data_IF_855507971668
#
_entry.id   IF_855507971668
#
_cell.length_a   1.000
_cell.length_b   1.000
_cell.length_c   1.000
_cell.angle_alpha   90.00
_cell.angle_beta   90.00
_cell.angle_gamma   90.00
#
_symmetry.space_group_name_H-M   'P 1'
#
loop_
_entity.id
_entity.type
_entity.pdbx_description
1 polymer ?
#
# COMPACT_ATOMS: atom_id res chain seq x y z
N UNK A 1 15.62 28.01 -16.07
CA UNK A 1 15.98 27.80 -16.22
C UNK A 1 15.98 26.66 -15.85
N UNK A 2 15.71 25.97 -16.04
CA UNK A 2 16.42 24.70 -15.88
C UNK A 2 16.01 23.79 -14.91
N UNK A 3 15.86 22.81 -14.95
CA UNK A 3 14.78 22.46 -14.11
C UNK A 3 15.35 21.55 -14.16
N UNK A 4 15.96 20.69 -13.85
CA UNK A 4 16.60 20.18 -13.63
C UNK A 4 16.22 19.06 -12.61
N UNK A 5 14.68 18.88 -12.87
CA UNK A 5 13.96 18.26 -12.48
C UNK A 5 14.66 16.82 -11.74
N UNK A 6 15.50 16.99 -11.10
CA UNK A 6 15.96 16.22 -9.97
C UNK A 6 14.75 15.37 -10.14
N UNK A 7 15.41 14.51 -10.96
CA UNK A 7 14.61 13.10 -10.81
C UNK A 7 14.68 12.12 -9.46
N UNK A 8 16.04 12.19 -8.81
CA UNK A 8 16.57 11.76 -7.45
C UNK A 8 15.65 12.37 -6.35
N UNK A 9 14.90 13.30 -6.65
CA UNK A 9 14.16 13.70 -5.37
C UNK A 9 12.60 12.97 -5.18
N UNK A 10 12.73 12.16 -6.69
CA UNK A 10 10.95 11.97 -6.64
C UNK A 10 11.07 10.52 -5.71
N UNK A 11 11.92 10.12 -5.09
CA UNK A 11 11.96 9.38 -3.88
C UNK A 11 12.06 9.75 -2.17
N UNK A 12 12.55 11.21 -2.12
CA UNK A 12 12.82 11.98 -1.35
C UNK A 12 11.18 12.78 -0.64
N UNK A 13 10.15 12.91 -1.69
CA UNK A 13 9.09 13.58 -1.21
C UNK A 13 9.29 15.39 -1.36
N UNK A 14 8.45 16.20 -1.26
CA UNK A 14 8.69 17.44 -1.09
C UNK A 14 8.11 17.80 0.29
N UNK A 15 7.35 16.92 0.93
CA UNK A 15 6.89 17.64 2.18
C UNK A 15 6.82 16.68 2.95
N UNK A 16 7.51 17.53 4.33
CA UNK A 16 8.01 16.62 5.92
C UNK A 16 6.23 16.72 6.21
N UNK A 17 6.09 15.79 6.06
CA UNK A 17 4.76 15.47 7.37
C UNK A 17 5.25 14.54 8.47
N UNK A 18 4.50 14.87 9.74
CA UNK A 18 4.63 14.29 11.03
C UNK A 18 4.20 12.96 10.70
N UNK A 19 5.00 11.75 11.73
CA UNK A 19 4.75 10.52 11.54
C UNK A 19 4.59 10.14 13.29
N UNK A 20 3.60 10.50 14.07
CA UNK A 20 3.84 10.66 15.38
C UNK A 20 3.69 8.80 15.72
N UNK A 21 3.00 7.96 14.70
CA UNK A 21 3.10 6.85 14.72
C UNK A 21 4.29 5.73 15.50
N UNK A 22 5.27 6.73 14.31
CA UNK A 22 6.82 5.99 14.66
C UNK A 22 6.99 6.19 16.36
N UNK A 23 6.51 7.28 16.94
CA UNK A 23 7.20 6.83 18.13
C UNK A 23 6.42 6.58 19.39
N UNK A 24 5.20 6.35 19.13
CA UNK A 24 4.23 5.88 19.36
C UNK A 24 2.77 4.86 19.25
N UNK A 25 3.33 3.94 18.48
CA UNK A 25 2.29 3.38 17.57
C UNK A 25 1.25 2.63 18.22
N UNK A 26 0.10 2.90 17.31
CA UNK A 26 -1.04 2.15 18.01
C UNK A 26 -0.68 0.54 17.77
N UNK A 27 -1.86 0.08 18.69
CA UNK A 27 -1.57 -1.61 18.41
C UNK A 27 -2.12 -1.96 17.52
N UNK A 28 -2.95 -1.51 16.71
CA UNK A 28 -3.66 -2.00 15.36
C UNK A 28 -2.79 -0.80 14.28
N UNK A 29 -2.49 -1.77 13.43
CA UNK A 29 -1.45 -1.52 12.33
C UNK A 29 -2.50 -0.68 11.38
N UNK A 30 -3.31 -1.20 11.32
CA UNK A 30 -4.76 -0.45 10.07
C UNK A 30 -4.74 0.98 10.58
N UNK A 31 -4.77 1.27 12.22
CA UNK A 31 -4.94 2.13 12.20
C UNK A 31 -3.84 3.31 11.56
N UNK A 32 -2.51 3.21 11.86
CA UNK A 32 -1.55 3.60 11.40
C UNK A 32 -1.30 4.00 9.64
N UNK A 33 -1.96 2.98 9.23
CA UNK A 33 -2.58 2.78 7.79
C UNK A 33 -3.62 4.00 7.51
N UNK A 34 -4.55 4.04 8.13
CA UNK A 34 -5.76 4.93 8.00
C UNK A 34 -5.50 6.32 8.34
N UNK A 35 -4.82 6.44 9.46
CA UNK A 35 -3.97 7.88 9.75
C UNK A 35 -3.34 8.22 8.48
N UNK A 36 -2.53 7.45 8.25
CA UNK A 36 -1.38 7.96 6.97
C UNK A 36 -2.19 8.38 5.56
N UNK A 37 -3.27 7.33 5.39
CA UNK A 37 -4.10 7.73 3.89
C UNK A 37 -4.55 8.97 4.35
N UNK A 38 -5.11 9.34 5.46
CA UNK A 38 -5.90 10.93 5.90
C UNK A 38 -4.77 11.79 5.71
N UNK A 39 -3.64 11.55 6.31
CA UNK A 39 -3.04 12.76 5.87
C UNK A 39 -2.10 12.90 4.56
N UNK A 40 -2.13 12.03 4.30
CA UNK A 40 -1.81 11.68 2.41
C UNK A 40 -3.06 13.13 1.84
N UNK A 41 -4.33 12.21 2.04
CA UNK A 41 -5.19 12.85 1.50
C UNK A 41 -5.18 14.72 1.58
N UNK A 42 -4.71 14.98 3.08
CA UNK A 42 -4.64 16.36 3.46
C UNK A 42 -3.43 17.01 2.59
N UNK A 43 -2.49 16.30 2.98
CA UNK A 43 -1.67 17.24 2.19
C UNK A 43 -2.05 17.07 0.11
N UNK A 44 -2.65 16.53 -0.37
CA UNK A 44 -3.29 16.95 -1.54
C UNK A 44 -2.32 15.89 -2.26
N UNK A 45 -1.55 14.50 -2.26
CA UNK A 45 -1.32 13.39 -2.63
C UNK A 45 -1.98 12.83 -3.18
N UNK A 46 -1.49 12.77 -4.88
CA UNK A 46 -2.32 11.66 -5.63
C UNK A 46 -2.34 10.77 -5.72
N UNK A 47 -3.53 10.24 -5.40
CA UNK A 47 -4.02 9.18 -5.69
C UNK A 47 -3.35 7.95 -4.36
N UNK A 48 -3.81 8.71 -3.33
CA UNK A 48 -2.95 7.96 -2.47
C UNK A 48 -3.65 6.42 -1.24
N UNK A 49 -4.87 6.07 -2.46
CA UNK A 49 -4.86 4.92 -2.16
C UNK A 49 -4.65 3.81 -3.42
N UNK A 50 -3.66 4.19 -4.07
CA UNK A 50 -2.75 3.84 -4.89
C UNK A 50 -2.06 2.66 -4.46
N UNK A 51 -2.27 1.35 -4.26
CA UNK A 51 -1.38 -0.21 -3.53
C UNK A 51 0.08 -0.98 -4.76
N UNK A 52 0.36 -0.98 -4.33
CA UNK A 52 1.50 -1.48 -5.38
C UNK A 52 0.97 -2.80 -4.64
N UNK A 53 0.41 -4.00 -5.17
CA UNK A 53 -0.03 -5.32 -4.96
C UNK A 53 0.77 -6.53 -5.75
N UNK A 54 1.10 -7.04 -4.34
CA UNK A 54 2.36 -8.66 -5.39
C UNK A 54 1.78 -9.63 -5.01
N UNK A 55 1.33 -10.35 -6.41
CA UNK A 55 1.21 -11.46 -5.96
C UNK A 55 1.77 -12.87 -5.90
N UNK A 56 1.62 -14.06 -6.06
CA UNK A 56 2.65 -15.00 -6.76
C UNK A 56 1.90 -16.30 -7.49
N UNK A 57 2.53 -16.45 -8.43
CA UNK A 57 1.93 -17.47 -9.02
C UNK A 57 2.01 -18.94 -8.46
N UNK A 58 1.71 -20.22 -8.72
CA UNK A 58 1.29 -21.47 -8.31
C UNK A 58 3.01 -21.89 -8.61
N UNK A 59 4.31 -21.54 -9.37
CA UNK A 59 5.21 -21.77 -9.29
C UNK A 59 6.46 -20.76 -8.51
N UNK A 60 5.75 -19.89 -7.56
CA UNK A 60 6.80 -18.90 -6.54
C UNK A 60 7.00 -17.77 -7.61
N UNK A 61 6.64 -17.45 -8.83
CA UNK A 61 7.30 -16.08 -9.60
C UNK A 61 5.93 -15.19 -8.86
N UNK A 62 6.66 -14.10 -8.75
CA UNK A 62 5.88 -12.88 -8.17
C UNK A 62 5.53 -12.01 -9.20
N UNK A 63 4.04 -11.30 -9.18
CA UNK A 63 3.90 -10.23 -10.21
C UNK A 63 3.35 -9.25 -9.27
N UNK A 64 3.61 -7.75 -9.94
CA UNK A 64 2.97 -6.51 -9.11
C UNK A 64 2.47 -5.79 -10.14
N UNK A 65 1.28 -4.98 -9.78
CA UNK A 65 0.64 -4.58 -10.39
C UNK A 65 0.22 -3.16 -9.19
N UNK A 66 -0.96 -2.17 -10.22
CA UNK A 66 -0.99 -1.20 -8.95
C UNK A 66 -2.80 -1.44 -8.60
N UNK A 67 -3.14 -1.15 -7.74
CA UNK A 67 -4.89 -1.50 -7.60
C UNK A 67 -5.18 -0.27 -6.68
N UNK A 68 -6.79 -0.34 -6.28
CA UNK A 68 -7.02 1.00 -5.75
C UNK A 68 -7.54 0.18 -4.40
N UNK A 69 -7.03 0.86 -3.23
CA UNK A 69 -7.75 0.47 -1.88
C UNK A 69 -9.28 0.96 -2.20
N UNK A 70 -10.50 0.33 -1.75
CA UNK A 70 -11.81 0.95 -2.48
C UNK A 70 -11.83 0.78 -0.62
N UNK A 71 -11.70 -0.08 0.27
CA UNK A 71 -12.05 0.09 1.81
C UNK A 71 -10.92 -0.20 2.80
N UNK A 72 -10.73 -0.07 3.36
CA UNK A 72 -9.95 -0.53 4.59
C UNK A 72 -10.77 -0.75 6.35
N UNK A 73 -10.63 -2.37 6.10
CA UNK A 73 -11.05 -2.74 6.96
C UNK A 73 -10.07 -2.74 8.29
N UNK A 74 -10.90 -3.72 9.57
CA UNK A 74 -10.50 -3.60 10.76
C UNK A 74 -8.97 -4.68 10.34
N UNK A 75 -9.16 -5.43 9.46
CA UNK A 75 -8.00 -6.35 9.33
C UNK A 75 -7.06 -6.65 8.32
N UNK A 76 -7.56 -5.34 7.41
CA UNK A 76 -6.71 -5.06 6.00
C UNK A 76 -7.32 -4.44 4.79
N UNK A 77 -6.97 -4.29 3.98
CA UNK A 77 -7.19 -3.70 2.92
C UNK A 77 -7.98 -4.55 1.76
N UNK A 78 -9.28 -3.84 1.55
CA UNK A 78 -10.38 -4.04 0.44
C UNK A 78 -9.61 -3.80 -0.94
N UNK A 79 -9.85 -4.56 -1.53
CA UNK A 79 -10.14 -4.38 -3.43
C UNK A 79 -10.67 -4.69 -4.27
N UNK A 80 -11.36 -4.08 -5.26
CA UNK A 80 -12.15 -4.98 -5.99
C UNK A 80 -11.03 -5.50 -7.06
N UNK A 81 -11.51 -6.68 -7.95
CA UNK A 81 -10.79 -6.99 -8.72
C UNK A 81 -12.01 -8.40 -9.36
N UNK A 82 -11.08 -8.38 -10.73
CA UNK A 82 -12.10 -9.81 -11.56
C UNK A 82 -11.35 -11.27 -11.27
N UNK A 83 -11.92 -12.40 -10.84
CA UNK A 83 -11.87 -13.62 -10.52
C UNK A 83 -10.87 -13.64 -11.96
N UNK A 84 -11.18 -13.68 -12.80
CA UNK A 84 -10.25 -14.16 -14.09
C UNK A 84 -8.83 -13.13 -14.32
N UNK A 85 -8.81 -12.00 -13.77
CA UNK A 85 -7.78 -11.19 -13.68
C UNK A 85 -6.44 -12.35 -13.10
N UNK A 86 -5.26 -12.18 -13.68
CA UNK A 86 -4.08 -12.93 -13.25
C UNK A 86 -4.25 -12.81 -11.95
N UNK A 87 -4.08 -11.76 -11.33
CA UNK A 87 -3.92 -11.41 -9.60
C UNK A 87 -5.07 -12.55 -9.04
N UNK A 88 -6.30 -12.51 -9.80
CA UNK A 88 -7.32 -13.09 -9.02
C UNK A 88 -7.08 -14.70 -9.15
N UNK A 89 -6.54 -14.95 -10.19
CA UNK A 89 -6.10 -16.50 -10.69
C UNK A 89 -5.11 -16.73 -9.68
N UNK A 90 -4.06 -15.59 -9.68
CA UNK A 90 -2.99 -15.99 -8.26
C UNK A 90 -3.30 -16.00 -7.29
N UNK A 91 -4.17 -15.02 -6.67
CA UNK A 91 -4.77 -15.05 -4.76
C UNK A 91 -5.49 -16.48 -4.92
N UNK A 92 -6.33 -16.93 -6.13
CA UNK A 92 -6.78 -18.20 -5.75
C UNK A 92 -5.99 -19.61 -5.43
N UNK A 93 -4.67 -19.19 -6.01
CA UNK A 93 -3.78 -20.29 -6.19
C UNK A 93 -2.82 -20.48 -4.87
N UNK A 94 -2.79 -19.00 -4.09
CA UNK A 94 -1.79 -18.54 -3.61
C UNK A 94 -1.88 -17.80 -3.03
N UNK A 95 -2.25 -17.61 -1.61
CA UNK A 95 -2.85 -16.62 -1.31
C UNK A 95 -1.91 -15.44 -0.21
N UNK A 96 -0.51 -15.62 -0.63
CA UNK A 96 0.24 -14.85 -0.18
C UNK A 96 -0.09 -13.79 -0.47
N UNK A 97 0.06 -12.18 -0.24
CA UNK A 97 0.31 -10.88 -1.16
C UNK A 97 0.67 -9.85 -0.25
N UNK A 98 1.59 -9.00 -0.68
CA UNK A 98 2.19 -8.14 -0.09
C UNK A 98 2.42 -6.55 -1.28
N UNK A 99 1.53 -6.03 -0.44
CA UNK A 99 0.99 -4.33 -0.11
C UNK A 99 1.73 -3.44 -0.34
N UNK A 100 2.11 -1.95 -1.11
CA UNK A 100 3.04 -1.05 -0.51
C UNK A 100 2.41 -0.10 -1.04
N UNK A 101 1.77 1.18 -0.29
CA UNK A 101 1.57 2.59 -0.61
C UNK A 101 2.90 3.56 -0.51
N UNK A 102 3.01 4.29 -1.51
CA UNK A 102 4.36 5.20 -1.49
C UNK A 102 4.01 6.75 -1.33
N UNK A 103 2.41 6.80 -1.10
CA UNK A 103 2.38 8.27 -1.28
C UNK A 103 3.28 9.16 -1.36
N UNK A 104 3.33 8.87 -2.94
CA UNK A 104 4.24 9.76 -3.57
C UNK A 104 4.49 11.06 -3.36
N UNK A 105 5.35 11.87 -3.15
CA UNK A 105 5.84 13.19 -2.61
C UNK A 105 4.72 13.27 -1.59
N UNK A 106 4.52 12.93 -0.41
CA UNK A 106 5.18 12.50 0.79
C UNK A 106 5.89 12.56 1.78
N UNK A 107 7.03 12.94 2.20
CA UNK A 107 7.98 12.40 2.62
C UNK A 107 8.06 12.06 4.15
N UNK A 108 7.79 10.99 4.30
CA UNK A 108 7.07 10.54 5.79
C UNK A 108 8.27 9.32 5.93
N UNK A 109 9.35 9.46 6.48
CA UNK A 109 10.48 8.69 6.81
C UNK A 109 10.30 7.42 6.94
N UNK A 110 9.42 7.30 7.23
CA UNK A 110 8.50 5.96 7.79
C UNK A 110 8.04 5.11 7.59
N UNK A 111 7.21 5.21 6.05
CA UNK A 111 6.24 5.19 4.75
C UNK A 111 6.68 3.76 4.80
N UNK A 112 8.01 3.55 4.30
CA UNK A 112 8.47 2.03 3.85
C UNK A 112 8.59 1.58 5.06
N UNK A 113 8.54 1.57 6.13
CA UNK A 113 8.29 0.90 7.21
C UNK A 113 7.38 0.17 7.61
N UNK A 114 6.12 0.80 7.77
CA UNK A 114 4.69 0.33 7.83
C UNK A 114 4.16 -0.30 6.69
N UNK A 115 4.57 -0.36 5.54
CA UNK A 115 3.85 -0.65 4.16
C UNK A 115 4.11 -2.16 4.07
N UNK A 116 5.25 -2.64 4.60
CA UNK A 116 5.53 -4.10 3.78
C UNK A 116 5.05 -5.47 4.31
N UNK A 117 4.39 -4.80 5.86
CA UNK A 117 3.97 -5.83 6.64
C UNK A 117 3.03 -5.83 7.08
N UNK A 118 2.34 -4.84 6.68
CA UNK A 118 0.91 -4.60 6.92
C UNK A 118 -0.47 -5.16 6.34
N UNK A 119 -0.03 -6.00 5.41
CA UNK A 119 -1.08 -6.90 5.24
C UNK A 119 -0.55 -8.34 4.94
N UNK A 120 -0.91 -8.96 6.33
CA UNK A 120 -1.26 -10.07 5.98
C UNK A 120 -2.54 -10.32 5.49
N UNK A 121 -2.69 -10.31 4.64
CA UNK A 121 -3.89 -10.70 3.94
C UNK A 121 -3.94 -12.01 4.40
N UNK A 122 -5.09 -12.29 5.04
CA UNK A 122 -5.70 -13.68 5.69
C UNK A 122 -5.94 -14.33 4.18
N UNK A 123 -5.63 -15.36 3.88
CA UNK A 123 -6.27 -16.16 2.81
C UNK A 123 -7.89 -15.90 2.91
N UNK A 124 -8.69 -15.10 1.84
CA UNK A 124 -9.76 -14.90 1.33
C UNK A 124 -10.42 -16.11 1.86
N UNK A 125 -11.37 -16.33 3.34
CA UNK A 125 -12.11 -17.32 2.93
C UNK A 125 -13.18 -17.93 1.68
N UNK A 126 -12.73 -18.84 1.68
CA UNK A 126 -13.26 -19.57 0.32
C UNK A 126 -14.92 -19.38 0.57
N UNK A 127 -15.47 -18.37 0.41
CA UNK A 127 -16.72 -18.18 0.88
C UNK A 127 -17.40 -19.10 -0.56
N UNK A 128 -18.09 -20.45 -0.10
CA UNK A 128 -17.98 -21.61 -0.28
C UNK A 128 -19.01 -21.37 -1.36
#
# INVERSE_FOLDING_TARGET
MGVNANISESLTGTIEAPFPEFEAPPANPMEVLRNWLERARRYGVREPRALALATVDGQGRPSTRIVVIAELGERGVVFATHADSQKGRELAQNPWASGGCTGARAASRSSSTAAPNACPTSAPTPSG
#
